data_IF_703441968986
#
_entry.id   IF_703441968986
#
_cell.length_a   1.000
_cell.length_b   1.000
_cell.length_c   1.000
_cell.angle_alpha   90.00
_cell.angle_beta   90.00
_cell.angle_gamma   90.00
#
_symmetry.space_group_name_H-M   'P 1'
#
loop_
_entity.id
_entity.type
_entity.pdbx_description
1 polymer ?
#
# COMPACT_ATOMS: atom_id res chain seq x y z
N UNK A 1 9.75 -21.30 49.12
CA UNK A 1 10.84 -21.14 48.06
C UNK A 1 10.24 -20.20 47.44
N UNK A 2 10.44 -18.94 47.13
CA UNK A 2 10.05 -17.61 46.91
C UNK A 2 10.94 -17.22 45.82
N UNK A 3 10.11 -17.19 44.50
CA UNK A 3 11.25 -16.49 42.70
C UNK A 3 10.99 -15.53 43.33
N UNK A 4 11.91 -14.57 43.35
CA UNK A 4 12.21 -13.23 43.18
C UNK A 4 12.09 -13.06 41.87
N UNK A 5 11.05 -12.51 41.07
CA UNK A 5 11.26 -11.93 39.65
C UNK A 5 12.59 -10.71 39.78
N UNK A 6 13.56 -10.99 38.83
CA UNK A 6 14.68 -9.82 38.70
C UNK A 6 13.89 -9.07 37.75
N UNK A 7 13.82 -7.85 38.60
CA UNK A 7 13.12 -6.53 38.39
C UNK A 7 14.70 -6.57 37.08
N UNK A 8 14.87 -6.67 35.91
CA UNK A 8 15.88 -6.53 35.08
C UNK A 8 15.73 -7.08 33.32
N UNK A 9 14.78 -6.14 33.01
CA UNK A 9 14.51 -6.26 31.48
C UNK A 9 15.27 -4.67 30.81
N UNK A 10 16.23 -4.01 31.93
CA UNK A 10 17.07 -3.17 31.67
C UNK A 10 18.23 -3.84 30.84
N UNK A 11 18.44 -3.95 29.72
CA UNK A 11 19.16 -3.69 28.75
C UNK A 11 18.63 -4.59 27.68
N UNK A 12 18.10 -4.04 26.61
CA UNK A 12 17.73 -4.85 25.54
C UNK A 12 18.62 -3.97 24.88
N UNK A 13 19.74 -4.69 24.39
CA UNK A 13 20.94 -4.56 23.64
C UNK A 13 19.87 -4.56 22.06
N UNK A 14 20.33 -3.50 21.57
CA UNK A 14 19.76 -2.80 20.07
C UNK A 14 20.70 -3.24 19.29
N UNK A 15 20.48 -4.54 18.62
CA UNK A 15 21.53 -5.13 18.05
C UNK A 15 21.92 -6.31 18.34
N UNK A 16 21.27 -7.27 18.90
CA UNK A 16 21.01 -8.89 19.47
C UNK A 16 20.66 -9.63 18.31
N UNK A 17 21.30 -11.18 18.26
CA UNK A 17 20.58 -11.49 16.68
C UNK A 17 19.23 -11.71 16.78
N UNK A 18 18.73 -11.74 18.46
CA UNK A 18 17.32 -11.63 18.30
C UNK A 18 16.39 -10.22 17.55
N UNK A 19 16.77 -8.84 17.72
CA UNK A 19 16.74 -8.23 17.02
C UNK A 19 16.45 -7.88 15.52
N UNK A 20 17.80 -8.53 15.03
CA UNK A 20 17.66 -8.44 13.91
C UNK A 20 16.88 -10.29 13.25
N UNK A 21 16.76 -10.93 13.68
CA UNK A 21 15.62 -12.08 13.70
C UNK A 21 14.50 -11.17 13.54
N UNK A 22 13.78 -10.25 14.82
CA UNK A 22 12.65 -10.24 14.86
C UNK A 22 12.42 -9.01 13.50
N UNK A 23 13.47 -8.11 13.39
CA UNK A 23 13.33 -7.61 11.89
C UNK A 23 13.07 -7.75 10.82
N UNK A 24 13.91 -8.98 10.75
CA UNK A 24 13.57 -9.86 9.55
C UNK A 24 12.54 -10.59 9.48
N UNK A 25 11.68 -11.55 10.33
CA UNK A 25 10.43 -12.17 10.02
C UNK A 25 9.37 -11.10 10.15
N UNK A 26 9.54 -9.40 10.33
CA UNK A 26 8.60 -9.00 10.76
C UNK A 26 8.27 -8.04 9.19
N UNK A 27 9.37 -7.78 8.56
CA UNK A 27 9.97 -7.34 6.91
C UNK A 27 9.00 -8.38 6.15
N UNK A 28 9.41 -9.86 6.52
CA UNK A 28 9.15 -10.93 5.51
C UNK A 28 7.68 -11.48 5.35
N UNK A 29 6.95 -11.02 6.94
CA UNK A 29 5.44 -11.08 7.14
C UNK A 29 4.92 -9.83 6.57
N UNK A 30 5.18 -9.02 6.54
CA UNK A 30 4.73 -7.70 5.97
C UNK A 30 4.75 -7.77 3.90
N UNK A 31 5.91 -8.42 3.88
CA UNK A 31 5.71 -8.49 2.41
C UNK A 31 5.00 -9.28 1.93
N UNK A 32 4.67 -10.84 2.37
CA UNK A 32 3.64 -11.82 2.06
C UNK A 32 2.34 -11.25 2.17
N UNK A 33 1.98 -10.60 3.30
CA UNK A 33 0.68 -10.13 3.44
C UNK A 33 0.34 -8.66 2.09
N UNK A 34 1.50 -7.94 1.63
CA UNK A 34 1.01 -6.69 0.96
C UNK A 34 0.97 -7.78 -0.65
N UNK A 35 1.80 -9.13 -0.75
CA UNK A 35 1.55 -9.48 -2.17
C UNK A 35 0.27 -10.54 -2.10
N UNK A 36 -0.17 -10.78 -0.95
CA UNK A 36 -1.70 -11.72 -1.05
C UNK A 36 -2.58 -10.47 -1.32
N UNK A 37 -2.65 -9.20 -0.21
CA UNK A 37 -3.16 -8.24 -0.98
C UNK A 37 -3.36 -7.43 -2.25
N UNK A 38 -2.58 -7.88 -3.00
CA UNK A 38 -2.41 -6.98 -4.65
C UNK A 38 -3.06 -7.95 -4.89
N UNK A 39 -2.95 -9.91 -4.94
CA UNK A 39 -3.44 -10.79 -5.30
C UNK A 39 -5.14 -10.58 -5.47
N UNK A 40 -5.50 -10.50 -4.05
CA UNK A 40 -6.85 -10.23 -3.50
C UNK A 40 -7.26 -8.71 -4.49
N UNK A 41 -6.55 -8.32 -4.47
CA UNK A 41 -7.10 -6.81 -5.41
C UNK A 41 -7.58 -7.02 -6.58
N UNK A 42 -6.39 -7.75 -7.29
CA UNK A 42 -6.26 -7.54 -8.83
C UNK A 42 -7.52 -8.96 -9.05
N UNK A 43 -7.68 -10.03 -8.27
CA UNK A 43 -8.74 -10.89 -8.10
C UNK A 43 -10.12 -10.22 -8.71
N UNK A 44 -10.50 -9.61 -7.72
CA UNK A 44 -11.46 -8.81 -7.38
C UNK A 44 -12.34 -8.46 -8.55
N UNK A 45 -10.71 -7.39 -8.73
CA UNK A 45 -10.98 -6.44 -10.10
C UNK A 45 -11.41 -6.97 -11.55
N UNK A 46 -10.69 -8.64 -11.75
CA UNK A 46 -11.13 -9.46 -12.72
C UNK A 46 -12.72 -9.40 -12.56
N UNK A 47 -13.18 -9.81 -11.37
CA UNK A 47 -14.70 -10.43 -11.37
C UNK A 47 -15.74 -9.02 -11.62
N UNK A 48 -14.71 -8.13 -11.58
CA UNK A 48 -15.75 -6.38 -11.40
C UNK A 48 -16.15 -6.45 -10.08
N UNK A 49 -15.77 -7.01 -9.33
CA UNK A 49 -16.54 -6.78 -7.84
C UNK A 49 -15.49 -5.48 -7.54
N UNK A 50 -15.64 -4.29 -7.66
CA UNK A 50 -14.63 -3.14 -7.59
C UNK A 50 -14.55 -2.97 -5.94
N UNK A 51 -15.88 -2.83 -5.02
CA UNK A 51 -15.88 -2.83 -3.59
C UNK A 51 -14.75 -3.51 -3.20
N UNK A 52 -14.61 -4.66 -3.44
CA UNK A 52 -14.28 -5.89 -2.82
C UNK A 52 -12.70 -5.50 -3.07
N UNK A 53 -12.30 -5.24 -4.44
CA UNK A 53 -11.09 -5.02 -4.90
C UNK A 53 -10.43 -3.21 -4.17
N UNK A 54 -11.31 -2.45 -3.84
CA UNK A 54 -11.10 -1.17 -3.41
C UNK A 54 -10.48 -1.63 -1.29
N UNK A 55 -11.22 -2.72 -1.09
CA UNK A 55 -11.05 -2.54 0.64
C UNK A 55 -9.59 -3.22 0.75
N UNK A 56 -9.00 -4.24 -0.14
CA UNK A 56 -7.87 -5.04 -0.73
C UNK A 56 -6.81 -4.31 -0.43
N UNK A 57 -6.94 -2.85 -1.57
CA UNK A 57 -6.52 -1.48 -2.17
C UNK A 57 -5.95 -0.58 -1.05
N UNK A 58 -7.02 -0.98 -0.52
CA UNK A 58 -7.01 0.30 1.23
C UNK A 58 -6.03 0.02 1.79
N UNK A 59 -6.51 -1.81 2.32
CA UNK A 59 -5.18 -2.32 3.49
C UNK A 59 -4.07 -2.56 2.59
N UNK A 60 -3.76 -2.51 1.84
CA UNK A 60 -2.17 -2.39 1.40
C UNK A 60 -1.67 -0.71 1.90
N UNK A 61 -2.45 0.07 1.45
CA UNK A 61 -2.23 2.07 1.91
C UNK A 61 -1.69 2.22 3.25
N UNK A 62 -2.75 1.20 3.88
CA UNK A 62 -2.84 1.28 5.53
C UNK A 62 -1.67 0.71 5.98
N UNK A 63 -1.09 -0.34 5.21
CA UNK A 63 0.22 -0.92 5.83
C UNK A 63 1.22 -0.12 4.86
N UNK A 64 1.57 0.04 4.01
CA UNK A 64 2.40 0.68 3.51
C UNK A 64 2.00 2.18 2.81
N UNK A 65 1.64 3.27 3.53
CA UNK A 65 1.51 4.57 2.89
C UNK A 65 1.71 5.04 1.26
N UNK A 66 2.80 5.15 1.38
CA UNK A 66 3.90 5.13 0.05
C UNK A 66 4.09 4.28 -0.79
N UNK A 67 3.07 3.34 -0.93
CA UNK A 67 3.31 2.29 -1.89
C UNK A 67 2.77 2.28 -3.00
N UNK A 68 3.09 2.80 -3.96
CA UNK A 68 2.78 3.31 -5.26
C UNK A 68 1.49 2.74 -5.96
N UNK A 69 2.04 1.39 -5.47
CA UNK A 69 1.36 0.51 -6.83
C UNK A 69 0.13 0.37 -6.26
N UNK A 70 -0.13 0.61 -5.06
CA UNK A 70 -1.58 0.26 -4.33
C UNK A 70 -2.56 1.57 -4.61
N UNK A 71 -1.77 2.81 -4.31
CA UNK A 71 -2.60 3.91 -4.96
C UNK A 71 -3.06 3.98 -6.68
N UNK A 72 -2.26 3.02 -7.25
CA UNK A 72 -2.41 2.79 -9.22
C UNK A 72 -3.79 2.08 -8.85
N UNK A 73 -3.49 0.79 -8.09
CA UNK A 73 -4.89 -0.02 -8.20
C UNK A 73 -5.74 0.66 -7.50
N UNK A 74 -6.10 2.12 -6.77
CA UNK A 74 -7.25 2.80 -6.47
C UNK A 74 -7.29 3.37 -7.87
N UNK A 75 -6.79 4.40 -8.38
CA UNK A 75 -6.98 4.73 -9.46
C UNK A 75 -7.74 4.20 -10.51
N UNK A 76 -6.74 2.98 -10.40
CA UNK A 76 -7.76 2.56 -11.23
C UNK A 76 -9.12 1.71 -11.30
N UNK A 77 -9.39 1.57 -9.80
CA UNK A 77 -10.95 1.38 -9.58
C UNK A 77 -11.76 2.41 -9.59
N UNK A 78 -11.58 3.34 -9.55
CA UNK A 78 -12.05 4.58 -9.81
C UNK A 78 -12.27 5.01 -10.77
N UNK A 79 -11.22 4.72 -11.81
CA UNK A 79 -11.43 5.31 -13.62
C UNK A 79 -12.61 3.99 -13.75
N UNK A 80 -12.44 2.79 -14.05
CA UNK A 80 -12.95 1.96 -14.14
C UNK A 80 -14.68 1.74 -13.48
N UNK A 81 -15.02 2.20 -12.46
CA UNK A 81 -16.17 2.56 -11.65
C UNK A 81 -16.84 4.35 -12.40
N UNK A 82 -15.99 4.96 -13.35
CA UNK A 82 -16.80 6.44 -13.63
C UNK A 82 -16.54 7.40 -12.70
N UNK A 83 -15.58 7.08 -11.55
CA UNK A 83 -15.37 8.39 -10.79
C UNK A 83 -13.52 8.75 -10.94
N UNK A 84 -13.95 9.24 -12.39
CA UNK A 84 -12.64 9.68 -12.48
C UNK A 84 -12.08 11.36 -11.99
N UNK A 85 -12.68 11.57 -10.97
CA UNK A 85 -12.29 13.01 -9.93
C UNK A 85 -11.84 12.11 -9.13
N UNK A 86 -11.96 11.50 -8.48
CA UNK A 86 -11.66 10.92 -7.39
C UNK A 86 -10.50 10.08 -7.93
N UNK A 87 -10.13 9.32 -9.09
CA UNK A 87 -8.81 8.71 -9.21
C UNK A 87 -7.63 9.87 -9.43
N UNK A 88 -7.81 11.20 -10.09
CA UNK A 88 -7.18 12.17 -10.04
C UNK A 88 -6.73 12.78 -8.72
N UNK A 89 -7.60 12.89 -7.85
CA UNK A 89 -7.36 13.28 -6.35
C UNK A 89 -6.18 11.92 -5.83
N UNK A 90 -6.68 10.64 -5.43
CA UNK A 90 -6.13 9.63 -5.18
C UNK A 90 -4.33 9.83 -5.82
N UNK A 91 -3.92 10.45 -7.24
CA UNK A 91 -2.82 10.26 -7.43
C UNK A 91 -2.36 11.66 -6.69
N UNK A 92 -3.22 12.63 -6.44
CA UNK A 92 -2.92 13.89 -5.62
C UNK A 92 -2.24 13.36 -4.12
N UNK A 93 -2.86 12.47 -3.48
CA UNK A 93 -2.86 12.15 -2.58
C UNK A 93 -1.13 11.43 -2.47
N UNK A 94 -1.38 10.44 -3.41
CA UNK A 94 0.48 9.66 -3.40
C UNK A 94 1.29 10.43 -3.85
N UNK A 95 1.01 11.60 -4.62
CA UNK A 95 2.12 12.77 -4.91
C UNK A 95 2.56 13.52 -3.66
N UNK A 96 1.65 13.62 -3.05
CA UNK A 96 1.96 14.52 -1.76
C UNK A 96 2.33 13.71 -1.02
N UNK A 97 2.24 12.56 -0.66
CA UNK A 97 2.96 11.73 -0.01
C UNK A 97 4.19 10.92 0.18
N UNK A 98 4.68 11.44 -1.07
CA UNK A 98 6.43 11.23 -1.35
C UNK A 98 7.46 12.16 -1.40
N UNK A 99 6.52 12.90 -1.81
CA UNK A 99 7.49 14.29 -1.73
C UNK A 99 7.01 14.79 -0.41
N UNK A 100 6.27 14.89 0.47
CA UNK A 100 6.66 14.97 2.26
C UNK A 100 7.60 13.96 2.61
N UNK A 101 7.14 13.30 2.54
CA UNK A 101 7.78 12.18 3.49
C UNK A 101 9.40 11.77 2.58
N UNK A 102 9.72 11.59 1.59
CA UNK A 102 10.33 10.88 0.78
C UNK A 102 11.46 12.03 0.00
N UNK A 103 10.72 13.35 -0.42
CA UNK A 103 11.11 14.47 -1.57
C UNK A 103 11.23 14.02 -2.83
N UNK A 104 10.49 12.81 -3.20
CA UNK A 104 10.95 12.45 -4.76
C UNK A 104 9.20 12.44 -5.64
N UNK A 105 9.39 12.71 -6.71
CA UNK A 105 8.40 12.47 -7.61
C UNK A 105 7.84 11.08 -7.78
N UNK A 106 6.52 10.89 -8.31
CA UNK A 106 5.98 9.55 -8.29
C UNK A 106 6.95 8.94 -9.60
N UNK A 107 6.72 7.25 -9.13
CA UNK A 107 7.41 6.56 -10.74
C UNK A 107 6.76 6.77 -12.05
N UNK A 108 7.25 6.26 -13.06
CA UNK A 108 6.85 7.22 -14.28
C UNK A 108 5.60 6.16 -14.84
N UNK A 109 5.70 5.15 -13.79
CA UNK A 109 4.13 4.20 -14.28
C UNK A 109 2.79 4.86 -13.60
N UNK A 110 3.02 5.61 -12.53
CA UNK A 110 2.37 6.09 -11.86
C UNK A 110 1.50 7.62 -12.43
N UNK A 111 2.70 8.20 -13.34
CA UNK A 111 2.20 9.67 -13.85
C UNK A 111 1.76 9.17 -15.25
N UNK A 112 1.97 8.14 -16.18
CA UNK A 112 1.54 7.66 -17.24
C UNK A 112 -0.03 7.24 -16.89
N UNK A 113 -0.31 6.30 -15.93
CA UNK A 113 -1.77 6.37 -15.69
C UNK A 113 -2.37 7.51 -14.91
N UNK A 114 -2.09 8.32 -14.77
CA UNK A 114 -2.33 9.51 -14.11
C UNK A 114 -2.88 10.35 -15.73
N UNK A 115 -2.15 10.87 -16.74
CA UNK A 115 -2.28 11.16 -17.71
C UNK A 115 -3.68 10.33 -18.54
N UNK A 116 -3.35 9.13 -18.32
CA UNK A 116 -4.35 7.94 -19.25
C UNK A 116 -5.83 8.48 -18.83
N UNK A 117 -5.97 8.64 -17.13
CA UNK A 117 -7.11 9.01 -16.90
C UNK A 117 -7.89 9.94 -16.91
N UNK A 118 -6.55 11.48 -17.05
CA UNK A 118 -7.20 12.56 -17.07
C UNK A 118 -7.21 13.00 -18.95
N UNK A 119 -6.67 12.14 -19.89
CA UNK A 119 -7.33 11.71 -21.25
C UNK A 119 -8.77 10.76 -21.22
N UNK A 120 -8.99 10.23 -20.08
CA UNK A 120 -10.26 9.51 -20.08
C UNK A 120 -10.16 8.02 -20.85
N UNK A 121 -8.84 7.79 -21.25
CA UNK A 121 -8.34 6.41 -21.71
C UNK A 121 -8.75 5.29 -20.71
N UNK A 122 -8.69 5.17 -19.53
CA UNK A 122 -9.49 4.34 -18.70
C UNK A 122 -10.47 5.28 -18.18
N UNK A 123 -11.64 4.14 -18.89
CA UNK A 123 -13.20 4.69 -18.21
C UNK A 123 -13.32 2.94 -18.55
N UNK A 124 -15.14 2.86 -17.52
CA UNK A 124 -16.20 1.73 -17.90
C UNK A 124 -16.05 1.57 -19.50
N UNK A 125 -15.99 0.60 -20.09
CA UNK A 125 -16.96 0.91 -21.38
C UNK A 125 -18.40 0.40 -21.26
N UNK A 126 -18.66 1.89 -22.13
CA UNK A 126 -20.28 1.61 -22.19
C UNK A 126 -20.93 0.52 -22.74
#
# INVERSE_FOLDING_TARGET
MRFQFVDGFGTYNKGSGFDEWLQFHRRFYIHQQLEALQHLTNYYQDLGRYDMAYQYALRQIKMESLKESAHRQIMVLFAMTGRRSAAIEQYGICRRGLADELGIEPEPETVALFEQIKAGRICKKT
#
